data_IF_203370125391
#
_entry.id   IF_203370125391
#
_cell.length_a   1.000
_cell.length_b   1.000
_cell.length_c   1.000
_cell.angle_alpha   90.00
_cell.angle_beta   90.00
_cell.angle_gamma   90.00
#
_symmetry.space_group_name_H-M   'P 1'
#
loop_
_entity.id
_entity.type
_entity.pdbx_description
1 polymer ?
#
# COMPACT_ATOMS: atom_id res chain seq x y z
N UNK A 1 -6.83 -22.11 4.01
CA UNK A 1 -6.95 -20.35 4.95
C UNK A 1 -5.91 -19.87 5.66
N UNK A 2 -5.54 -18.50 5.57
CA UNK A 2 -4.49 -18.68 6.38
C UNK A 2 -5.08 -17.44 7.46
N UNK A 3 -4.62 -17.30 8.75
CA UNK A 3 -4.96 -17.12 10.25
C UNK A 3 -4.28 -15.82 10.14
N UNK A 4 -5.05 -14.32 10.62
CA UNK A 4 -4.62 -13.15 10.52
C UNK A 4 -4.50 -13.23 12.25
N UNK A 5 -3.62 -12.39 12.82
CA UNK A 5 -3.47 -12.09 14.69
C UNK A 5 -2.74 -10.76 14.27
N UNK A 6 -3.48 -9.68 15.12
CA UNK A 6 -3.03 -8.22 15.61
C UNK A 6 -1.65 -8.47 16.65
N UNK A 7 -0.82 -7.82 15.72
CA UNK A 7 0.61 -7.01 17.18
C UNK A 7 0.78 -5.77 16.76
N UNK A 8 1.40 -5.37 17.96
CA UNK A 8 1.62 -4.26 18.07
C UNK A 8 3.11 -4.01 17.71
N UNK A 9 3.75 -3.15 17.37
CA UNK A 9 4.96 -2.38 16.66
C UNK A 9 6.10 -1.55 17.96
N UNK A 10 7.08 -1.27 18.01
CA UNK A 10 7.76 -0.83 18.95
C UNK A 10 7.52 0.86 18.80
N UNK A 11 6.83 1.56 17.56
CA UNK A 11 6.43 2.54 17.56
C UNK A 11 4.90 2.85 18.53
N UNK A 12 4.41 1.50 18.58
CA UNK A 12 2.82 1.42 19.28
C UNK A 12 1.81 1.63 17.96
N UNK A 13 2.00 1.37 16.85
CA UNK A 13 1.45 0.97 15.58
C UNK A 13 1.00 0.06 15.49
N UNK A 14 0.04 -0.77 15.37
CA UNK A 14 -0.94 -1.77 15.15
C UNK A 14 -0.52 -2.41 13.85
N UNK A 15 -0.37 -3.88 13.68
CA UNK A 15 -0.03 -4.40 12.61
C UNK A 15 -0.71 -5.82 12.88
N UNK A 16 -0.43 -6.40 11.16
CA UNK A 16 -0.97 -8.08 11.31
C UNK A 16 0.21 -9.16 10.56
N UNK A 17 0.19 -10.29 11.85
CA UNK A 17 0.67 -11.17 11.04
C UNK A 17 -0.53 -12.00 10.32
N UNK A 18 -0.41 -12.51 8.97
CA UNK A 18 -0.67 -13.78 8.28
C UNK A 18 0.15 -14.92 8.16
N UNK A 19 -0.30 -15.69 8.53
CA UNK A 19 -0.02 -17.44 8.28
C UNK A 19 -0.29 -17.88 7.31
N UNK A 20 -0.07 -18.64 6.32
CA UNK A 20 -0.38 -19.31 5.02
C UNK A 20 0.55 -20.65 5.21
N UNK A 21 -0.57 -21.62 5.12
CA UNK A 21 0.11 -23.35 4.85
C UNK A 21 0.51 -23.01 3.64
N UNK A 22 1.57 -23.44 3.41
CA UNK A 22 2.29 -24.08 2.16
C UNK A 22 2.68 -25.68 2.07
N UNK A 23 2.39 -26.01 0.90
CA UNK A 23 3.22 -27.56 0.43
C UNK A 23 4.39 -27.21 0.74
N UNK A 24 5.00 -27.74 1.39
CA UNK A 24 6.42 -28.43 1.62
C UNK A 24 7.59 -28.89 0.97
N UNK A 25 8.79 -28.79 0.50
CA UNK A 25 9.66 -29.49 -0.42
C UNK A 25 9.73 -31.14 -0.32
N UNK A 26 9.29 -32.03 0.71
CA UNK A 26 8.63 -33.32 0.32
C UNK A 26 7.28 -33.29 0.32
N UNK A 27 6.93 -34.55 -0.37
CA UNK A 27 5.71 -35.22 -1.43
C UNK A 27 4.68 -35.68 -0.15
N UNK A 28 3.35 -34.48 0.59
CA UNK A 28 2.94 -34.53 1.55
C UNK A 28 3.21 -33.37 2.98
N UNK A 29 4.27 -32.90 2.27
CA UNK A 29 4.54 -32.18 3.95
C UNK A 29 3.97 -30.61 4.00
N UNK A 30 3.61 -30.31 4.89
CA UNK A 30 3.29 -28.59 4.77
C UNK A 30 3.94 -27.68 5.83
N UNK A 31 4.07 -26.68 5.49
CA UNK A 31 4.91 -25.91 6.37
C UNK A 31 3.73 -24.30 6.82
N UNK A 32 3.82 -23.67 8.05
CA UNK A 32 3.12 -22.66 7.90
C UNK A 32 4.45 -21.53 7.94
N UNK A 33 3.99 -20.63 7.27
CA UNK A 33 4.95 -19.83 6.92
C UNK A 33 3.84 -18.65 7.54
N UNK A 34 4.48 -17.91 8.44
CA UNK A 34 3.54 -16.70 9.08
C UNK A 34 5.01 -15.68 9.00
N UNK A 35 3.98 -14.55 8.13
CA UNK A 35 4.61 -13.29 7.55
C UNK A 35 3.99 -11.65 8.35
N UNK A 36 5.06 -10.93 8.86
CA UNK A 36 4.71 -9.85 9.69
C UNK A 36 3.79 -9.15 8.11
N UNK A 37 3.36 -7.90 8.21
CA UNK A 37 2.99 -6.76 7.32
C UNK A 37 3.89 -5.68 7.07
N UNK A 38 4.27 -5.60 8.49
CA UNK A 38 5.31 -3.99 8.57
C UNK A 38 6.75 -4.73 9.39
N UNK A 39 7.53 -3.58 9.33
CA UNK A 39 8.90 -3.86 10.32
C UNK A 39 8.29 -3.75 11.81
N UNK A 40 8.75 -4.92 12.46
CA UNK A 40 8.67 -4.89 13.53
C UNK A 40 8.79 -3.65 14.28
N UNK A 41 9.96 -2.25 14.31
CA UNK A 41 10.57 -0.96 14.25
C UNK A 41 9.36 -0.10 14.30
N UNK A 42 8.00 -0.36 13.62
CA UNK A 42 6.99 1.05 13.41
C UNK A 42 6.27 0.37 12.02
N UNK A 43 4.76 0.07 12.22
CA UNK A 43 3.96 -0.04 11.07
C UNK A 43 3.44 1.40 10.80
N UNK A 44 3.44 2.43 11.73
CA UNK A 44 3.08 3.78 11.40
C UNK A 44 4.57 4.46 10.75
N UNK A 45 5.71 4.29 11.34
CA UNK A 45 6.71 5.05 11.20
C UNK A 45 7.21 4.28 9.55
N UNK A 46 6.93 3.60 9.64
CA UNK A 46 7.10 2.35 8.35
C UNK A 46 6.38 3.05 6.85
N UNK A 47 5.20 3.22 6.99
CA UNK A 47 4.00 4.01 6.40
C UNK A 47 4.58 5.72 5.91
N UNK A 48 5.05 6.02 6.77
CA UNK A 48 5.34 7.13 6.89
C UNK A 48 6.76 7.94 5.77
N UNK A 49 7.87 6.84 6.04
CA UNK A 49 8.83 6.52 5.29
C UNK A 49 8.55 6.43 3.99
N UNK A 50 8.23 5.09 4.21
CA UNK A 50 8.10 4.45 2.38
C UNK A 50 7.05 5.07 1.53
N UNK A 51 5.78 5.65 2.14
CA UNK A 51 4.62 5.29 1.42
C UNK A 51 4.19 7.17 1.11
N UNK A 52 3.66 7.47 2.57
CA UNK A 52 3.53 8.83 2.48
C UNK A 52 4.46 9.84 1.93
N UNK A 53 5.78 9.68 1.57
CA UNK A 53 6.88 10.35 1.26
C UNK A 53 6.69 10.71 -0.56
N UNK A 54 6.39 9.53 -0.89
CA UNK A 54 5.44 9.24 -2.27
C UNK A 54 4.43 10.07 -2.83
N UNK A 55 3.76 9.78 -1.85
CA UNK A 55 2.41 10.62 -2.09
C UNK A 55 2.30 12.63 -1.67
N UNK A 56 3.52 12.57 -1.06
CA UNK A 56 3.00 14.13 -1.04
C UNK A 56 4.30 14.31 -1.95
N UNK A 57 5.49 14.26 -2.36
CA UNK A 57 5.68 14.28 -3.75
C UNK A 57 5.16 13.85 -4.84
N UNK A 58 4.33 13.40 -5.11
CA UNK A 58 3.38 13.41 -6.06
C UNK A 58 2.51 14.45 -5.68
N UNK A 59 1.66 14.76 -4.88
CA UNK A 59 0.77 16.17 -4.57
C UNK A 59 1.53 17.36 -5.10
N UNK A 60 2.67 17.39 -4.56
CA UNK A 60 3.94 18.76 -5.27
C UNK A 60 3.94 18.90 -6.21
N UNK A 61 3.97 18.17 -6.86
CA UNK A 61 4.05 18.07 -8.20
C UNK A 61 3.64 17.76 -9.37
N UNK A 62 1.97 16.90 -9.50
CA UNK A 62 1.19 16.38 -10.34
C UNK A 62 -0.10 17.31 -9.83
N UNK A 63 -1.08 17.39 -11.04
CA UNK A 63 -2.21 18.01 -11.38
C UNK A 63 -3.60 18.04 -10.59
N UNK A 64 -5.09 18.34 -11.16
CA UNK A 64 -5.80 18.82 -10.40
C UNK A 64 -6.30 17.15 -9.75
N UNK A 65 -6.42 16.00 -10.20
CA UNK A 65 -6.03 14.60 -10.13
C UNK A 65 -5.20 14.06 -10.22
N UNK A 66 -4.70 12.66 -9.10
CA UNK A 66 -3.85 12.26 -9.04
C UNK A 66 -4.64 10.53 -8.70
N UNK A 67 -3.94 9.86 -9.75
CA UNK A 67 -4.54 8.30 -9.80
C UNK A 67 -3.47 7.29 -8.99
N UNK A 68 -3.20 6.57 -7.77
CA UNK A 68 -3.34 6.35 -6.84
C UNK A 68 -3.43 4.36 -6.75
N UNK A 69 -2.73 3.33 -7.35
CA UNK A 69 -2.37 2.35 -6.81
C UNK A 69 -2.04 1.68 -5.43
N UNK A 70 -2.64 1.28 -4.57
CA UNK A 70 -2.16 0.21 -3.48
C UNK A 70 -2.42 -0.67 -3.49
N UNK A 71 -1.12 -1.55 -3.52
CA UNK A 71 -1.20 -3.71 -3.56
C UNK A 71 -1.00 -3.87 -2.21
N UNK A 72 -2.49 -4.14 -1.62
CA UNK A 72 -2.39 -4.62 -0.45
C UNK A 72 -2.93 -3.74 0.76
N UNK A 73 -4.32 -4.23 0.92
CA UNK A 73 -4.66 -3.02 1.82
C UNK A 73 -4.79 -3.14 3.17
N UNK A 74 -4.12 -4.56 3.44
CA UNK A 74 -4.05 -4.89 5.12
C UNK A 74 -5.02 -4.17 5.76
N UNK A 75 -4.21 -2.98 6.94
CA UNK A 75 -4.92 -2.24 7.72
C UNK A 75 -5.56 -0.79 7.25
N UNK A 76 -5.27 -0.74 6.11
CA UNK A 76 -5.26 0.70 5.23
C UNK A 76 -4.85 1.55 5.63
N UNK A 77 -3.57 1.41 5.97
CA UNK A 77 -2.10 2.86 5.85
C UNK A 77 -2.43 3.30 4.94
N UNK A 78 -2.61 3.37 3.60
CA UNK A 78 -2.11 3.82 2.56
C UNK A 78 -3.32 4.58 1.85
N UNK A 79 -4.32 3.65 1.89
CA UNK A 79 -5.70 4.32 1.56
C UNK A 79 -6.12 5.72 2.61
N UNK A 80 -5.58 5.40 3.66
CA UNK A 80 -6.24 6.53 5.00
C UNK A 80 -5.38 7.60 4.80
N UNK A 81 -4.06 7.41 4.59
CA UNK A 81 -2.67 8.45 4.41
C UNK A 81 -3.33 9.44 3.31
N UNK A 82 -3.48 8.61 2.15
CA UNK A 82 -3.65 8.97 0.69
C UNK A 82 -5.24 10.04 1.02
N UNK A 83 -5.99 9.66 1.68
CA UNK A 83 -7.11 10.56 1.85
C UNK A 83 -6.99 11.33 2.86
N UNK A 84 -6.00 11.29 4.38
CA UNK A 84 -5.66 12.50 5.11
C UNK A 84 -4.92 13.57 4.41
N UNK A 85 -4.10 13.05 3.80
CA UNK A 85 -2.98 13.80 2.72
C UNK A 85 -3.63 14.79 1.50
N UNK A 86 -5.09 14.03 1.32
CA UNK A 86 -6.05 14.64 0.34
C UNK A 86 -6.47 15.89 0.82
N UNK A 87 -7.37 15.70 1.46
CA UNK A 87 -7.92 16.42 2.87
C UNK A 87 -6.82 17.74 3.07
N UNK A 88 -5.70 17.56 3.23
CA UNK A 88 -4.69 18.60 4.35
C UNK A 88 -4.34 19.80 3.56
N UNK A 89 -4.12 18.68 1.84
CA UNK A 89 -4.02 19.57 0.55
C UNK A 89 -4.99 19.55 -0.11
N UNK A 90 -5.75 20.32 -0.59
CA UNK A 90 -7.08 20.17 -1.62
C UNK A 90 -7.16 20.43 -2.43
N UNK A 91 -6.20 20.73 -3.39
CA UNK A 91 -5.23 20.98 -4.91
C UNK A 91 -5.59 19.93 -5.65
N UNK A 92 -5.72 18.95 -5.13
CA UNK A 92 -5.78 17.84 -6.16
C UNK A 92 -6.05 16.50 -5.32
N UNK A 93 -7.17 16.07 -6.20
CA UNK A 93 -8.05 15.34 -5.87
C UNK A 93 -7.85 13.72 -6.12
N UNK A 94 -7.49 12.44 -5.11
CA UNK A 94 -6.75 11.31 -5.99
C UNK A 94 -8.41 10.56 -5.88
N UNK A 95 -7.54 9.54 -6.95
CA UNK A 95 -8.74 8.13 -7.21
C UNK A 95 -7.85 6.90 -6.54
N UNK A 96 -8.29 6.22 -5.45
CA UNK A 96 -7.41 5.25 -4.85
C UNK A 96 -8.11 3.98 -5.48
N UNK A 97 -6.94 3.40 -5.66
CA UNK A 97 -7.29 1.51 -6.32
C UNK A 97 -6.53 0.70 -5.47
N UNK A 98 -7.14 0.35 -4.81
CA UNK A 98 -6.60 -0.50 -3.49
C UNK A 98 -6.98 -1.99 -3.76
N UNK A 99 -5.90 -3.11 -3.95
CA UNK A 99 -6.38 -3.95 -4.45
C UNK A 99 -6.17 -4.93 -3.24
N UNK A 100 -6.95 -6.14 -2.19
CA UNK A 100 -6.87 -6.72 -1.45
C UNK A 100 -7.08 -8.28 -1.76
N UNK A 101 -6.40 -9.32 -1.36
CA UNK A 101 -6.29 -10.37 -1.92
C UNK A 101 -7.50 -11.48 -0.59
N UNK A 102 -7.24 -10.77 0.66
CA UNK A 102 -8.31 -11.19 1.92
C UNK A 102 -9.40 -10.96 2.17
N UNK A 103 -10.66 -11.36 1.53
CA UNK A 103 -11.85 -10.32 1.53
C UNK A 103 -12.18 -9.59 3.34
N UNK A 104 -11.66 -10.54 4.05
CA UNK A 104 -12.05 -10.10 5.83
C UNK A 104 -11.31 -8.85 5.58
N UNK A 105 -10.29 -8.61 5.01
CA UNK A 105 -9.03 -7.21 5.31
C UNK A 105 -10.35 -6.23 5.13
N UNK A 106 -10.85 -6.06 3.85
CA UNK A 106 -11.74 -5.35 2.87
C UNK A 106 -13.31 -4.86 3.51
N UNK A 107 -13.71 -6.38 3.99
CA UNK A 107 -15.21 -6.23 4.83
C UNK A 107 -14.81 -5.60 6.43
N UNK A 108 -14.06 -5.80 7.02
CA UNK A 108 -13.50 -5.38 8.83
C UNK A 108 -12.95 -3.67 8.06
N UNK A 109 -11.92 -3.11 6.87
CA UNK A 109 -12.02 -1.42 6.84
C UNK A 109 -13.04 -1.17 6.35
N UNK A 110 -14.28 -1.86 6.15
CA UNK A 110 -15.33 -1.15 4.96
C UNK A 110 -16.61 -1.10 6.51
N UNK A 111 -16.28 -2.30 7.36
CA UNK A 111 -17.65 -1.98 8.70
C UNK A 111 -16.88 -0.85 9.62
N UNK A 112 -16.10 -0.76 9.83
CA UNK A 112 -15.53 0.48 10.47
C UNK A 112 -15.61 1.53 9.96
N UNK A 113 -15.55 2.01 8.74
CA UNK A 113 -15.77 3.14 7.51
C UNK A 113 -17.32 3.58 7.77
N UNK A 114 -17.98 2.61 7.54
CA UNK A 114 -19.82 2.88 7.88
C UNK A 114 -20.01 2.57 9.34
N UNK A 115 -19.87 2.03 10.03
CA UNK A 115 -20.19 1.84 11.35
C UNK A 115 -19.59 2.61 12.66
N UNK A 116 -18.43 2.89 12.29
CA UNK A 116 -16.81 3.52 13.54
C UNK A 116 -17.00 1.78 14.05
N UNK A 117 -16.90 1.04 13.65
CA UNK A 117 -16.37 -0.46 14.46
C UNK A 117 -16.29 -1.49 13.40
N UNK A 118 -15.46 -2.34 13.79
CA UNK A 118 -15.05 -3.62 12.98
C UNK A 118 -15.08 -5.08 13.90
N UNK A 119 -15.35 -6.05 13.34
CA UNK A 119 -15.29 -6.90 14.40
C UNK A 119 -14.26 -7.62 14.85
N UNK A 120 -13.09 -7.53 14.11
CA UNK A 120 -12.06 -8.01 14.21
C UNK A 120 -10.54 -6.96 14.49
N UNK A 121 -10.72 -5.59 13.96
CA UNK A 121 -10.13 -5.07 13.53
C UNK A 121 -10.23 -3.21 14.40
N UNK A 122 -11.41 -3.51 15.49
CA UNK A 122 -11.78 -1.98 15.62
C UNK A 122 -10.66 -1.19 16.09
N UNK A 123 -9.72 -1.51 16.97
CA UNK A 123 -8.80 -0.86 17.90
C UNK A 123 -7.72 -0.73 16.90
N UNK A 124 -7.25 -1.37 15.67
CA UNK A 124 -6.34 -0.87 15.12
C UNK A 124 -6.86 0.25 14.31
N UNK A 125 -8.00 0.37 13.82
CA UNK A 125 -8.73 1.37 12.64
C UNK A 125 -8.94 2.58 13.94
N UNK A 126 -9.33 2.39 15.02
CA UNK A 126 -9.13 3.64 16.23
C UNK A 126 -7.93 4.70 16.00
N UNK A 127 -6.88 3.58 16.52
CA UNK A 127 -5.77 4.14 16.50
C UNK A 127 -4.99 4.55 14.87
N UNK A 128 -5.30 3.72 14.25
CA UNK A 128 -5.17 4.28 13.00
C UNK A 128 -5.45 5.33 12.29
N UNK A 129 -6.96 5.75 12.79
CA UNK A 129 -7.38 7.33 12.48
C UNK A 129 -7.06 8.10 13.13
N UNK A 130 -7.28 7.75 14.70
CA UNK A 130 -6.60 8.66 15.17
C UNK A 130 -5.07 9.52 15.02
N UNK A 131 -4.40 8.47 14.97
CA UNK A 131 -2.80 9.17 14.74
C UNK A 131 -2.74 9.93 13.47
N UNK A 132 -3.59 9.21 12.23
CA UNK A 132 -3.21 9.77 10.75
C UNK A 132 -4.07 11.60 10.84
N UNK A 133 -5.50 11.58 11.67
CA UNK A 133 -5.86 12.51 11.72
C UNK A 133 -5.07 13.74 12.54
N UNK A 134 -4.61 13.20 13.55
CA UNK A 134 -3.20 14.37 14.16
C UNK A 134 -2.41 14.55 13.76
N UNK A 135 -1.44 13.57 12.97
CA UNK A 135 -0.52 14.05 11.57
C UNK A 135 -1.19 15.29 10.42
N UNK A 136 -1.98 14.99 10.54
CA UNK A 136 -3.04 16.20 9.44
C UNK A 136 -3.79 17.81 9.96
N UNK A 137 -3.77 17.51 11.42
CA UNK A 137 -4.62 18.27 12.14
C UNK A 137 -6.10 18.67 11.34
N UNK A 138 -6.50 17.44 11.22
CA UNK A 138 -7.99 16.92 11.17
C UNK A 138 -8.99 16.21 12.34
N UNK A 139 -9.73 15.93 12.32
CA UNK A 139 -11.17 15.47 13.17
C UNK A 139 -10.60 13.83 12.36
N UNK A 140 -10.40 12.81 13.70
CA UNK A 140 -11.00 11.34 13.18
C UNK A 140 -11.92 11.42 12.30
N UNK A 141 -13.08 11.83 13.06
CA UNK A 141 -14.55 11.42 12.46
C UNK A 141 -14.89 11.90 10.85
N UNK A 142 -14.06 13.18 11.07
CA UNK A 142 -13.82 13.96 9.53
C UNK A 142 -13.29 13.06 8.49
N UNK A 143 -11.95 12.65 9.02
CA UNK A 143 -11.36 11.60 7.91
C UNK A 143 -12.16 10.47 7.47
N UNK A 144 -12.53 9.79 8.53
CA UNK A 144 -13.36 8.28 8.84
C UNK A 144 -14.38 8.76 7.51
N UNK A 145 -15.38 9.93 7.89
CA UNK A 145 -16.60 10.57 6.70
C UNK A 145 -15.62 10.22 5.22
N UNK A 146 -14.86 11.63 5.35
CA UNK A 146 -14.37 11.44 4.04
C UNK A 146 -14.16 10.13 3.48
N UNK A 147 -13.16 9.33 3.77
CA UNK A 147 -12.66 7.94 3.61
C UNK A 147 -14.07 7.19 2.97
N UNK A 148 -15.07 7.37 3.17
CA UNK A 148 -16.65 6.50 3.53
C UNK A 148 -16.95 7.38 2.00
N UNK A 149 -17.17 8.46 1.84
CA UNK A 149 -17.73 9.36 1.15
C UNK A 149 -17.18 8.87 -0.23
N UNK A 150 -15.32 8.91 -0.23
CA UNK A 150 -14.89 8.25 -1.60
C UNK A 150 -14.82 7.10 -1.73
N UNK A 151 -15.38 6.16 -1.30
CA UNK A 151 -15.68 4.59 -1.56
C UNK A 151 -17.38 4.88 -2.35
N UNK A 152 -18.25 5.54 -1.26
CA UNK A 152 -19.37 5.86 -1.74
C UNK A 152 -19.51 6.37 -3.37
N UNK A 153 -18.70 6.97 -3.51
CA UNK A 153 -18.51 8.37 -5.01
C UNK A 153 -17.69 7.45 -5.87
N UNK A 154 -17.20 6.49 -5.63
CA UNK A 154 -16.00 5.31 -6.66
C UNK A 154 -14.99 5.89 -6.81
N UNK A 155 -14.15 7.02 -5.44
CA UNK A 155 -13.16 7.56 -5.65
C UNK A 155 -12.07 6.39 -4.95
N UNK A 156 -12.77 6.25 -3.85
CA UNK A 156 -11.86 4.80 -3.70
C UNK A 156 -12.49 3.61 -3.38
N UNK A 157 -11.66 2.86 -4.84
CA UNK A 157 -11.62 1.45 -4.94
C UNK A 157 -11.24 0.39 -4.28
N UNK A 158 -11.87 -0.62 -3.31
CA UNK A 158 -11.73 -1.87 -2.48
C UNK A 158 -11.64 -3.16 -3.44
N UNK A 159 -10.66 -3.21 -4.37
CA UNK A 159 -10.36 -4.75 -4.98
C UNK A 159 -10.30 -5.52 -4.48
N UNK A 160 -10.48 -6.83 -5.85
CA UNK A 160 -10.11 -8.29 -4.68
C UNK A 160 -8.24 -8.04 -5.35
N UNK A 161 -8.12 -9.32 -5.21
CA UNK A 161 -6.35 -10.08 -5.46
C UNK A 161 -6.07 -9.26 -7.05
N UNK A 162 -5.11 -8.50 -7.07
CA UNK A 162 -4.53 -8.29 -8.23
C UNK A 162 -4.48 -8.55 -9.06
N UNK A 163 -5.40 -8.58 -10.65
CA UNK A 163 -5.69 -9.73 -11.30
C UNK A 163 -4.18 -10.12 -12.63
N UNK A 164 -4.84 -10.78 -13.35
CA UNK A 164 -4.18 -11.91 -14.32
C UNK A 164 -3.51 -10.52 -15.32
N UNK A 165 -4.84 -9.89 -15.60
CA UNK A 165 -4.83 -8.81 -16.40
C UNK A 165 -5.67 -7.42 -16.18
N UNK A 166 -5.11 -6.25 -16.27
CA UNK A 166 -5.99 -4.88 -15.88
C UNK A 166 -6.62 -4.66 -17.44
N UNK A 167 -7.77 -3.37 -16.81
CA UNK A 167 -8.11 -2.82 -17.60
C UNK A 167 -7.53 -2.18 -18.78
N UNK A 168 -7.33 -2.30 -19.89
CA UNK A 168 -6.46 -1.31 -21.11
C UNK A 168 -6.64 0.27 -20.93
N UNK A 169 -5.86 0.98 -20.74
CA UNK A 169 -5.70 2.27 -20.58
C UNK A 169 -6.13 3.08 -19.38
N UNK A 170 -6.14 1.91 -18.46
CA UNK A 170 -5.81 2.48 -17.13
C UNK A 170 -4.68 2.45 -16.26
N UNK A 171 -4.05 3.89 -15.91
CA UNK A 171 -2.72 4.25 -15.78
C UNK A 171 -2.84 4.92 -14.25
N UNK A 172 -1.33 4.62 -13.41
CA UNK A 172 -1.39 5.17 -12.04
C UNK A 172 0.15 6.13 -12.11
N UNK A 173 -0.08 7.24 -11.23
CA UNK A 173 0.93 8.14 -11.25
C UNK A 173 1.28 7.66 -9.96
N UNK A 174 0.80 7.30 -8.93
CA UNK A 174 1.64 6.48 -7.64
C UNK A 174 1.38 5.01 -7.90
N UNK A 175 2.37 4.28 -7.30
CA UNK A 175 2.03 3.04 -7.28
C UNK A 175 2.64 2.90 -5.88
N UNK A 176 1.82 2.64 -4.99
CA UNK A 176 1.99 1.99 -3.81
C UNK A 176 2.67 0.69 -3.18
N UNK A 177 3.60 -0.16 -3.73
CA UNK A 177 3.91 -1.91 -4.08
C UNK A 177 3.82 -2.45 -2.73
N UNK A 178 3.09 -2.62 -2.16
CA UNK A 178 3.00 -3.20 -0.62
C UNK A 178 2.57 -4.77 -0.39
N UNK A 179 2.90 -5.48 -1.77
CA UNK A 179 2.42 -6.59 -1.92
C UNK A 179 3.23 -7.34 -0.82
N UNK A 180 2.37 -8.57 -0.28
CA UNK A 180 3.28 -9.48 0.23
C UNK A 180 4.81 -10.02 0.04
N UNK A 181 5.22 -10.55 0.38
CA UNK A 181 6.86 -10.78 -0.14
C UNK A 181 6.93 -11.74 -1.22
N UNK A 182 8.27 -12.15 -1.74
CA UNK A 182 8.53 -12.92 -2.66
C UNK A 182 8.10 -14.44 -2.18
N UNK A 183 8.12 -14.44 -1.02
CA UNK A 183 8.34 -15.83 -0.03
C UNK A 183 6.32 -16.38 -0.37
N UNK A 184 5.82 -15.17 0.10
CA UNK A 184 4.28 -15.36 0.46
C UNK A 184 3.38 -15.64 -1.25
N UNK A 185 3.70 -14.82 -1.83
CA UNK A 185 3.24 -14.53 -3.20
C UNK A 185 4.20 -14.42 -4.26
N UNK A 186 5.29 -15.34 -4.71
CA UNK A 186 6.39 -15.55 -5.90
C UNK A 186 6.01 -14.22 -6.89
N UNK A 187 4.73 -15.21 -7.48
CA UNK A 187 4.49 -14.10 -8.84
C UNK A 187 4.11 -13.32 -9.43
N UNK A 188 3.49 -12.27 -7.97
CA UNK A 188 3.57 -11.06 -8.06
C UNK A 188 5.24 -10.26 -7.88
N UNK A 189 6.27 -10.92 -7.64
CA UNK A 189 7.69 -10.87 -7.78
C UNK A 189 8.93 -10.90 -8.87
N UNK A 190 8.39 -11.72 -9.92
CA UNK A 190 8.99 -12.18 -10.83
C UNK A 190 9.22 -11.00 -12.12
N UNK A 191 10.46 -10.87 -12.48
CA UNK A 191 10.79 -10.13 -13.29
C UNK A 191 9.78 -9.72 -14.94
N UNK A 192 9.20 -11.03 -15.02
CA UNK A 192 8.15 -10.98 -16.23
C UNK A 192 6.74 -10.24 -16.15
N UNK A 193 6.29 -10.58 -14.71
CA UNK A 193 5.25 -9.87 -14.25
C UNK A 193 5.30 -8.49 -14.29
N UNK A 194 6.36 -8.26 -13.45
CA UNK A 194 6.79 -6.94 -12.77
C UNK A 194 7.40 -5.99 -14.03
N UNK A 195 7.59 -6.32 -15.23
CA UNK A 195 7.88 -5.77 -16.32
C UNK A 195 6.57 -5.43 -17.50
N UNK A 196 5.73 -6.89 -17.75
CA UNK A 196 4.66 -6.71 -18.28
C UNK A 196 3.42 -6.20 -17.60
N UNK A 197 3.28 -5.77 -16.22
CA UNK A 197 1.98 -5.37 -15.40
C UNK A 197 2.97 -3.87 -15.56
N UNK A 198 3.61 -3.45 -15.12
CA UNK A 198 4.08 -2.11 -14.71
C UNK A 198 4.57 -1.38 -15.97
N UNK A 199 4.69 -2.20 -17.13
CA UNK A 199 4.65 -1.33 -18.42
C UNK A 199 3.21 -0.94 -19.02
N UNK A 200 2.12 -1.33 -18.48
CA UNK A 200 0.82 -1.39 -19.07
C UNK A 200 0.26 -0.55 -18.49
N UNK A 201 0.49 -0.44 -16.78
CA UNK A 201 -0.58 0.82 -15.41
C UNK A 201 0.68 1.80 -15.05
N UNK A 202 1.68 1.74 -15.34
CA UNK A 202 2.59 3.01 -14.89
C UNK A 202 2.20 4.25 -15.97
N UNK A 203 1.66 5.63 -15.53
CA UNK A 203 1.94 6.52 -16.48
C UNK A 203 3.11 6.79 -16.65
N UNK A 204 3.25 7.52 -17.62
CA UNK A 204 4.54 8.41 -18.42
C UNK A 204 5.34 9.31 -17.14
N UNK A 205 4.48 9.50 -16.28
CA UNK A 205 5.06 10.36 -14.79
C UNK A 205 4.56 9.75 -13.75
N UNK A 206 5.34 8.81 -13.31
CA UNK A 206 4.83 7.69 -12.10
C UNK A 206 5.66 7.62 -11.05
N UNK A 207 5.69 7.63 -9.55
CA UNK A 207 6.45 7.27 -8.74
C UNK A 207 5.96 5.65 -8.47
N UNK A 208 6.87 4.64 -8.50
CA UNK A 208 6.90 3.31 -7.71
C UNK A 208 7.83 3.54 -6.30
N UNK A 209 6.77 2.95 -5.37
CA UNK A 209 7.55 3.19 -3.91
C UNK A 209 7.73 1.57 -3.31
N UNK A 210 8.31 1.12 -2.54
CA UNK A 210 7.67 -0.49 -1.78
C UNK A 210 8.61 -0.14 -0.70
N UNK A 211 8.56 -1.14 0.43
CA UNK A 211 9.41 -1.99 1.39
C UNK A 211 10.42 -3.37 0.75
N UNK A 212 10.42 -3.83 -0.12
CA UNK A 212 11.18 -4.68 -0.78
C UNK A 212 12.06 -3.75 -1.88
N UNK A 213 13.37 -4.54 -1.96
CA UNK A 213 14.10 -4.78 -2.93
C UNK A 213 14.97 -5.32 -3.20
N UNK A 214 14.43 -5.49 -4.19
CA UNK A 214 14.65 -6.97 -5.28
C UNK A 214 15.62 -6.53 -6.40
N UNK A 215 16.23 -7.88 -6.83
CA UNK A 215 17.37 -7.71 -8.36
C UNK A 215 15.83 -7.61 -9.49
N UNK A 216 15.22 -8.36 -9.36
CA UNK A 216 13.91 -8.64 -9.92
C UNK A 216 13.50 -7.01 -10.41
N UNK A 217 12.80 -6.63 -9.35
CA UNK A 217 12.44 -5.44 -9.32
C UNK A 217 13.12 -3.81 -9.78
N UNK A 218 14.71 -3.73 -9.47
CA UNK A 218 15.51 -2.88 -9.66
C UNK A 218 15.35 -3.38 -11.36
N UNK A 219 15.57 -4.15 -11.90
CA UNK A 219 16.25 -4.36 -13.51
C UNK A 219 14.54 -4.07 -14.04
N UNK A 220 13.51 -4.45 -13.71
CA UNK A 220 12.61 -4.22 -14.56
C UNK A 220 11.81 -2.62 -14.19
N UNK A 221 12.41 -1.97 -13.23
CA UNK A 221 11.92 -0.31 -13.04
C UNK A 221 12.93 0.52 -14.61
N UNK A 222 14.17 -0.03 -14.21
CA UNK A 222 15.34 0.39 -15.24
C UNK A 222 14.78 0.08 -16.03
N UNK A 223 14.57 -0.93 -17.16
CA UNK A 223 14.04 -1.43 -17.99
C UNK A 223 12.75 -0.42 -18.81
N UNK A 224 12.30 0.16 -17.82
CA UNK A 224 10.87 0.98 -18.06
C UNK A 224 11.33 2.05 -17.39
N UNK A 225 12.73 2.61 -17.57
CA UNK A 225 12.97 3.93 -17.51
C UNK A 225 12.93 4.96 -16.32
N UNK A 226 12.36 4.23 -14.93
CA UNK A 226 12.40 4.66 -13.93
C UNK A 226 13.94 4.53 -13.05
N UNK A 227 13.79 5.73 -12.38
CA UNK A 227 15.53 6.53 -11.60
C UNK A 227 15.26 5.85 -10.43
N UNK A 228 15.76 5.44 -9.70
CA UNK A 228 15.89 5.48 -8.37
C UNK A 228 16.32 6.46 -7.39
N UNK A 229 15.59 6.85 -6.51
CA UNK A 229 16.03 8.32 -5.61
C UNK A 229 16.59 7.37 -4.27
N UNK A 230 18.34 7.51 -4.45
CA UNK A 230 19.21 6.55 -3.35
C UNK A 230 18.84 7.60 -2.13
N UNK A 231 18.29 7.06 -1.05
CA UNK A 231 18.22 6.95 0.52
C UNK A 231 18.35 5.67 1.04
N UNK A 232 18.78 5.90 2.63
CA UNK A 232 18.64 4.76 3.37
C UNK A 232 17.17 4.35 3.80
N UNK A 233 17.66 2.61 4.03
CA UNK A 233 15.95 1.74 4.01
C UNK A 233 15.72 2.61 5.55
N UNK A 234 14.07 2.01 5.54
CA UNK A 234 13.61 1.97 6.97
C UNK A 234 14.50 1.34 8.13
N UNK A 235 14.22 2.09 9.14
CA UNK A 235 14.92 1.25 10.30
C UNK A 235 16.16 0.57 10.35
N UNK A 236 16.88 1.16 9.38
CA UNK A 236 18.33 1.22 9.58
C UNK A 236 18.69 -0.13 7.94
N UNK A 237 17.88 -0.16 7.19
CA UNK A 237 18.11 -0.77 6.43
C UNK A 237 18.81 -0.37 5.49
N UNK A 238 19.87 -0.87 4.78
CA UNK A 238 20.88 -0.38 3.61
C UNK A 238 20.22 0.21 2.83
N UNK A 239 18.90 -0.01 2.08
CA UNK A 239 18.37 0.68 0.20
C UNK A 239 16.93 0.72 1.02
N UNK A 240 16.39 1.48 -0.10
CA UNK A 240 14.72 2.19 -0.16
C UNK A 240 14.59 1.96 -1.60
N UNK A 241 13.68 1.56 -1.75
CA UNK A 241 12.99 0.90 -3.57
C UNK A 241 12.08 2.46 -3.49
N UNK A 242 12.45 3.63 -3.90
CA UNK A 242 11.91 4.97 -4.17
C UNK A 242 12.73 5.15 -5.89
N UNK A 243 11.10 5.06 -6.73
CA UNK A 243 11.60 5.11 -7.88
C UNK A 243 10.69 6.03 -8.50
N UNK A 244 11.39 7.08 -9.51
CA UNK A 244 10.56 7.85 -10.21
C UNK A 244 10.63 8.16 -11.81
N UNK A 245 9.34 8.34 -12.67
CA UNK A 245 9.67 8.20 -13.84
C UNK A 245 8.84 9.60 -14.44
N UNK A 246 9.56 10.93 -15.25
CA UNK A 246 8.63 11.82 -16.08
C UNK A 246 9.21 12.94 -15.17
N UNK A 247 8.23 13.46 -14.62
CA UNK A 247 8.46 14.85 -14.03
C UNK A 247 8.93 14.95 -12.34
N UNK A 248 8.08 13.35 -12.72
CA UNK A 248 8.78 13.44 -10.75
C UNK A 248 10.45 13.02 -10.78
N UNK A 249 10.80 12.79 -11.68
CA UNK A 249 12.48 12.68 -11.56
C UNK A 249 13.23 14.01 -11.68
N UNK A 250 12.47 15.36 -11.78
CA UNK A 250 12.97 16.62 -11.38
C UNK A 250 13.25 17.39 -9.90
#
# INVERSE_FOLDING_TARGET
MGNLEVYWTADGSPSLTFEKILQGPEKNSQEGYVEKMHHSQGAWSETKYIYQTALERALSQAPKELRVLSLGLGLGYNEVMSAGLELSQPQTQMEIFSFESLPELQKNFLDYLGKGSSELFSECYEWIFENLSAEFDLRSDELRKHCLQKYESGKLHLLNAFPESLPKNQTYEVILYDAFSNKMNPELWTEDFLQGTLSEIASSDCILTTYAATGALKRSLKSLGFSKLERPGFAGKRDSSFYVRGVFAE
#
